data_IF_313865298758
#
_entry.id   IF_313865298758
#
_cell.length_a   1.000
_cell.length_b   1.000
_cell.length_c   1.000
_cell.angle_alpha   90.00
_cell.angle_beta   90.00
_cell.angle_gamma   90.00
#
_symmetry.space_group_name_H-M   'P 1'
#
loop_
_entity.id
_entity.type
_entity.pdbx_description
1 polymer ?
#
# COMPACT_ATOMS: atom_id res chain seq x y z
N UNK A 1 -9.23 2.92 3.92
CA UNK A 1 -8.40 3.70 4.19
C UNK A 1 -6.86 3.56 2.94
N UNK A 2 -5.96 4.48 2.93
CA UNK A 2 -5.43 4.82 2.03
C UNK A 2 -4.70 5.97 1.96
N UNK A 3 -2.66 5.70 1.94
CA UNK A 3 -2.19 7.17 1.98
C UNK A 3 -0.68 6.83 1.61
N UNK A 4 -0.27 7.83 0.83
CA UNK A 4 0.92 7.56 0.61
C UNK A 4 2.39 8.03 1.33
N UNK A 5 3.17 7.09 0.91
CA UNK A 5 4.51 7.40 2.00
C UNK A 5 5.88 7.10 1.18
N UNK A 6 6.77 7.91 1.15
CA UNK A 6 8.38 7.35 1.44
C UNK A 6 9.07 6.85 2.63
N UNK A 7 9.84 5.80 2.43
CA UNK A 7 10.76 5.32 3.25
C UNK A 7 12.36 5.62 3.12
N UNK A 8 12.91 6.25 3.79
CA UNK A 8 14.33 6.55 3.25
C UNK A 8 16.13 6.31 4.37
N UNK A 9 17.12 5.43 3.91
CA UNK A 9 17.68 4.97 4.83
C UNK A 9 19.23 5.86 4.30
N UNK A 10 20.03 5.96 5.74
CA UNK A 10 21.42 6.18 6.00
C UNK A 10 21.98 4.30 5.76
N UNK A 11 21.18 3.67 5.89
CA UNK A 11 21.63 2.54 5.60
C UNK A 11 22.45 1.80 4.56
N UNK A 12 21.26 2.83 3.37
CA UNK A 12 21.99 2.40 1.90
C UNK A 12 22.94 2.58 1.60
N UNK A 13 23.64 1.62 0.73
CA UNK A 13 23.59 0.53 0.40
C UNK A 13 24.68 -0.72 1.29
N UNK A 14 25.15 0.06 2.32
CA UNK A 14 26.39 -0.33 2.74
C UNK A 14 25.81 -1.65 4.06
N UNK A 15 24.98 -1.31 4.34
CA UNK A 15 24.11 -2.79 5.29
C UNK A 15 23.11 -3.51 5.08
N UNK A 16 22.81 -3.62 3.41
CA UNK A 16 21.83 -4.27 3.02
C UNK A 16 21.74 -5.85 3.54
N UNK A 17 21.14 -6.77 3.58
CA UNK A 17 21.37 -8.14 3.84
C UNK A 17 22.42 -8.12 5.05
N UNK A 18 22.49 -6.92 6.10
CA UNK A 18 23.21 -7.27 7.50
C UNK A 18 21.94 -7.33 8.53
N UNK A 19 22.49 -7.49 9.54
CA UNK A 19 21.39 -7.47 10.61
C UNK A 19 21.26 -6.16 11.48
N UNK A 20 21.61 -4.75 10.42
CA UNK A 20 21.33 -3.35 10.78
C UNK A 20 20.26 -3.43 9.81
N UNK A 21 19.27 -3.52 10.33
CA UNK A 21 18.06 -3.50 8.66
C UNK A 21 16.74 -2.80 9.59
N UNK A 22 16.64 -1.17 9.32
CA UNK A 22 15.73 -0.64 10.20
C UNK A 22 14.64 -0.96 9.64
N UNK A 23 13.62 -0.78 10.49
CA UNK A 23 11.86 -1.21 10.36
C UNK A 23 10.96 -0.40 10.47
N UNK A 24 10.06 -0.22 9.64
CA UNK A 24 9.00 0.54 10.00
C UNK A 24 7.63 -0.56 9.58
N UNK A 25 6.19 -0.11 10.42
CA UNK A 25 5.38 -0.38 10.23
C UNK A 25 3.76 0.77 10.58
N UNK A 26 3.11 0.55 9.42
CA UNK A 26 1.59 1.17 10.24
C UNK A 26 1.02 0.12 10.61
N UNK A 27 0.57 0.27 11.61
CA UNK A 27 -0.63 -0.65 12.65
C UNK A 27 -1.86 -0.10 12.85
N UNK A 28 -2.66 -0.87 11.61
CA UNK A 28 -4.27 -0.87 11.70
C UNK A 28 -4.95 -1.65 12.87
N UNK A 29 -6.09 -1.11 13.66
CA UNK A 29 -6.69 -2.44 14.51
C UNK A 29 -7.84 -1.65 14.66
N UNK A 30 -9.25 -2.49 14.44
CA UNK A 30 -10.43 -1.79 14.65
C UNK A 30 -11.48 -3.02 13.83
N UNK A 31 -12.83 -2.50 14.06
CA UNK A 31 -13.42 -3.40 13.61
C UNK A 31 -13.27 -4.16 12.67
N UNK A 32 -13.66 -5.29 12.68
CA UNK A 32 -13.08 -7.10 11.45
C UNK A 32 -11.68 -6.62 10.96
N UNK A 33 -10.50 -6.10 11.95
CA UNK A 33 -9.48 -6.45 12.08
C UNK A 33 -8.57 -7.66 12.41
N UNK A 34 -8.30 -8.73 12.73
CA UNK A 34 -7.71 -9.57 13.71
C UNK A 34 -5.98 -9.62 13.08
N UNK A 35 -5.24 -9.36 13.73
CA UNK A 35 -4.10 -9.54 13.67
C UNK A 35 -2.84 -9.87 14.56
N UNK A 36 -1.40 -9.87 14.43
CA UNK A 36 -0.91 -10.90 14.93
C UNK A 36 0.25 -9.69 16.05
N UNK A 37 -0.23 -8.46 15.99
CA UNK A 37 0.82 -7.38 16.62
C UNK A 37 -0.52 -6.62 17.27
N UNK A 38 0.32 -6.20 18.92
CA UNK A 38 -0.48 -5.92 19.75
C UNK A 38 -1.19 -4.48 19.02
N UNK A 39 -2.09 -4.20 19.75
CA UNK A 39 -3.17 -2.70 19.58
C UNK A 39 -3.75 -2.05 21.30
N UNK A 40 -4.15 -0.75 20.91
CA UNK A 40 -4.40 -0.25 22.20
C UNK A 40 -5.75 -0.94 22.77
N UNK A 41 -5.60 0.24 23.73
CA UNK A 41 -7.15 -0.68 24.35
C UNK A 41 -8.14 0.05 23.95
N UNK A 42 -9.64 -0.78 23.78
CA UNK A 42 -10.38 -0.77 22.74
C UNK A 42 -10.31 -1.45 21.40
N UNK A 43 -9.44 -1.73 21.21
CA UNK A 43 -9.11 -3.01 20.17
C UNK A 43 -8.90 -3.96 20.02
N UNK A 44 -9.13 -5.02 20.95
CA UNK A 44 -8.63 -6.25 21.61
C UNK A 44 -8.08 -7.53 20.65
N UNK A 45 -8.83 -7.34 19.39
CA UNK A 45 -8.18 -8.37 18.35
C UNK A 45 -6.74 -8.12 17.54
N UNK A 46 -5.81 -7.02 18.28
CA UNK A 46 -4.87 -7.06 17.61
C UNK A 46 -4.80 -6.05 16.59
N UNK A 47 -3.52 -5.81 15.76
CA UNK A 47 -3.50 -5.03 14.77
C UNK A 47 -2.85 -5.74 13.53
N UNK A 48 -3.11 -5.31 12.46
CA UNK A 48 -2.27 -5.71 11.33
C UNK A 48 -1.22 -4.60 10.44
N UNK A 49 0.13 -4.92 10.19
CA UNK A 49 0.65 -3.74 8.98
C UNK A 49 0.20 -3.55 7.86
N UNK A 50 -0.24 -2.66 7.48
CA UNK A 50 -0.27 -2.15 6.56
C UNK A 50 0.27 -1.41 5.35
N UNK A 51 1.79 -1.53 6.13
CA UNK A 51 2.91 -1.26 5.19
C UNK A 51 3.79 -2.18 4.47
N UNK A 52 3.60 -2.62 3.08
CA UNK A 52 3.90 -3.74 2.33
C UNK A 52 4.51 -3.11 0.86
N UNK A 53 5.46 -3.51 0.28
CA UNK A 53 5.54 -3.55 -1.16
C UNK A 53 4.19 -3.94 -1.82
N UNK A 54 3.99 -3.14 -3.05
CA UNK A 54 3.01 -3.59 -3.81
C UNK A 54 3.57 -5.08 -4.75
N UNK A 55 2.44 -5.68 -5.16
CA UNK A 55 2.61 -6.71 -6.01
C UNK A 55 3.58 -7.81 -5.50
N UNK A 56 4.00 -8.02 -4.09
CA UNK A 56 4.66 -9.17 -3.88
C UNK A 56 3.22 -10.35 -3.25
N UNK A 57 3.72 -11.20 -3.33
CA UNK A 57 3.33 -12.60 -2.84
C UNK A 57 4.52 -14.02 -1.89
N UNK A 58 4.66 -14.02 -0.88
CA UNK A 58 4.12 -13.15 0.30
C UNK A 58 3.93 -11.79 0.45
N UNK A 59 3.46 -10.93 0.94
CA UNK A 59 3.35 -9.38 1.52
C UNK A 59 5.02 -9.39 2.14
N UNK A 60 6.07 -8.24 1.34
CA UNK A 60 7.30 -7.87 1.59
C UNK A 60 6.83 -6.70 2.56
N UNK A 61 7.45 -6.94 4.07
CA UNK A 61 7.53 -5.33 4.35
C UNK A 61 8.94 -4.04 3.67
N UNK A 62 8.80 -3.00 4.07
CA UNK A 62 9.02 -2.21 3.37
C UNK A 62 10.53 -2.14 4.72
N UNK A 63 12.19 -2.69 4.27
CA UNK A 63 13.37 -2.40 4.75
C UNK A 63 14.42 -2.04 3.33
N UNK A 64 15.24 -2.05 4.19
CA UNK A 64 16.27 -1.75 3.07
C UNK A 64 17.07 -2.93 2.51
N UNK A 65 16.66 -4.10 3.28
CA UNK A 65 17.10 -5.61 2.66
C UNK A 65 16.10 -5.96 1.69
N UNK A 66 14.82 -4.92 1.57
CA UNK A 66 13.52 -5.63 1.00
C UNK A 66 13.65 -4.68 -0.79
N UNK A 67 14.05 -3.63 -0.49
CA UNK A 67 14.03 -2.52 -1.12
C UNK A 67 15.26 -1.66 -1.28
N UNK A 68 16.32 -2.41 -2.39
CA UNK A 68 17.48 -1.92 -3.08
C UNK A 68 18.07 -2.15 -4.37
N UNK A 69 19.32 -1.74 -4.90
CA UNK A 69 19.69 -1.36 -6.20
C UNK A 69 19.78 -2.76 -6.95
N UNK A 70 19.23 -4.29 -5.93
CA UNK A 70 19.33 -5.33 -6.21
C UNK A 70 18.20 -5.88 -5.75
N UNK A 71 17.34 -6.01 -5.81
CA UNK A 71 16.19 -6.59 -5.16
C UNK A 71 14.99 -5.22 -5.35
N UNK A 72 13.92 -5.54 -5.93
CA UNK A 72 12.88 -4.55 -6.30
C UNK A 72 12.96 -3.53 -6.10
N UNK A 73 14.24 -2.73 -7.34
CA UNK A 73 14.84 -1.93 -7.41
C UNK A 73 13.97 -0.80 -8.43
N UNK A 74 13.04 -1.13 -8.92
CA UNK A 74 11.75 -0.46 -9.55
C UNK A 74 11.36 1.15 -8.46
N UNK A 75 11.30 0.27 -7.17
CA UNK A 75 10.61 0.77 -5.84
C UNK A 75 12.39 1.52 -4.79
N UNK A 76 13.07 1.59 -5.75
CA UNK A 76 14.46 2.45 -4.92
C UNK A 76 14.86 3.14 -5.82
N UNK A 77 15.15 4.40 -5.29
CA UNK A 77 16.18 5.43 -5.24
C UNK A 77 17.34 5.95 -4.68
N UNK A 78 18.33 5.96 -5.95
CA UNK A 78 19.67 6.31 -5.14
C UNK A 78 20.07 7.45 -4.86
N UNK A 79 20.55 7.91 -3.39
CA UNK A 79 20.86 9.27 -3.24
C UNK A 79 22.01 9.14 -2.40
N UNK A 80 22.71 8.37 -2.57
CA UNK A 80 24.37 8.69 -2.19
C UNK A 80 25.25 9.46 -1.88
N UNK A 81 24.47 10.45 -2.84
CA UNK A 81 25.49 12.09 -3.39
C UNK A 81 24.28 13.35 -2.87
N UNK A 82 23.60 12.75 -1.74
CA UNK A 82 22.54 13.60 -0.89
C UNK A 82 22.11 14.94 -1.81
N UNK A 83 21.11 14.60 -3.10
CA UNK A 83 21.01 15.39 -3.37
C UNK A 83 19.58 15.63 -3.06
N UNK A 84 18.57 15.25 -2.71
CA UNK A 84 17.40 15.47 -2.56
C UNK A 84 17.38 15.27 -1.26
N UNK A 85 17.75 14.33 -0.60
CA UNK A 85 17.35 14.27 1.18
C UNK A 85 18.63 13.81 2.13
N UNK A 86 18.72 13.82 3.18
CA UNK A 86 19.74 13.43 3.86
C UNK A 86 20.31 11.79 3.19
N UNK A 87 19.31 11.21 3.52
CA UNK A 87 19.66 9.84 3.57
C UNK A 87 20.34 9.07 2.23
N UNK A 88 21.09 8.34 2.27
CA UNK A 88 21.40 7.52 1.37
C UNK A 88 21.14 7.14 0.05
N UNK A 89 19.74 6.76 0.52
CA UNK A 89 18.34 6.14 -0.65
C UNK A 89 17.32 6.22 -0.16
N UNK A 90 16.29 5.91 -0.92
CA UNK A 90 14.52 6.15 -0.76
C UNK A 90 14.28 5.17 -1.32
N UNK A 91 12.54 5.02 -0.95
CA UNK A 91 11.52 4.16 -2.34
C UNK A 91 10.95 5.37 -2.81
N UNK A 92 10.58 5.33 -4.23
CA UNK A 92 9.13 5.76 -4.41
C UNK A 92 8.13 5.75 -3.39
N UNK A 93 7.55 7.22 -4.14
CA UNK A 93 5.88 6.75 -3.40
C UNK A 93 5.41 5.75 -3.56
N UNK A 94 4.92 5.00 -2.41
CA UNK A 94 4.75 3.86 -1.90
C UNK A 94 3.14 4.56 -1.39
N UNK A 95 1.85 3.51 -1.54
CA UNK A 95 0.73 3.31 -0.45
C UNK A 95 0.57 2.49 0.32
N UNK A 96 0.11 2.89 1.15
CA UNK A 96 -0.23 2.22 2.57
C UNK A 96 -1.85 2.11 1.90
N UNK A 97 -2.52 0.83 2.46
CA UNK A 97 -4.34 0.44 2.32
C UNK A 97 -4.36 -0.55 3.23
N UNK A 98 -6.01 -0.15 3.59
CA UNK A 98 -6.37 -0.60 4.96
C UNK A 98 -7.95 -0.65 4.72
N UNK A 99 -8.58 -1.74 4.35
CA UNK A 99 -9.63 -2.16 4.48
C UNK A 99 -10.50 -1.73 6.10
N UNK A 100 -11.26 -1.16 5.52
CA UNK A 100 -12.44 -0.57 6.96
C UNK A 100 -13.67 -0.58 6.21
N UNK A 101 -14.19 -0.65 7.48
CA UNK A 101 -16.22 -0.54 7.55
C UNK A 101 -16.50 0.29 7.73
N UNK A 102 -17.37 0.80 7.31
CA UNK A 102 -18.33 2.56 7.15
C UNK A 102 -18.64 2.85 8.47
N UNK A 103 -18.11 3.93 8.98
CA UNK A 103 -19.27 4.40 10.45
C UNK A 103 -18.23 4.05 11.33
N UNK A 104 -17.37 3.37 11.42
CA UNK A 104 -16.30 2.50 12.57
C UNK A 104 -15.26 3.57 12.79
N UNK A 105 -14.77 3.17 14.09
CA UNK A 105 -13.39 3.62 14.56
C UNK A 105 -12.62 3.20 14.63
N UNK A 106 -11.56 3.21 13.74
CA UNK A 106 -9.98 2.46 13.93
C UNK A 106 -8.74 3.34 14.37
N UNK A 107 -7.99 2.58 14.77
CA UNK A 107 -6.68 3.08 15.21
C UNK A 107 -5.60 2.40 14.32
N UNK A 108 -4.92 3.73 14.07
CA UNK A 108 -3.54 3.18 13.53
C UNK A 108 -2.58 4.02 14.14
N UNK A 109 -1.27 2.94 14.20
CA UNK A 109 -0.01 3.24 14.77
C UNK A 109 1.08 3.50 13.86
N UNK A 110 1.65 4.59 13.54
CA UNK A 110 2.82 4.47 12.86
C UNK A 110 4.50 3.97 13.77
N UNK A 111 4.99 3.15 13.87
CA UNK A 111 6.07 2.58 14.12
C UNK A 111 7.20 2.67 13.41
N UNK A 112 8.40 3.19 13.67
CA UNK A 112 9.74 3.26 13.05
C UNK A 112 10.91 2.59 14.36
N UNK A 113 11.98 1.94 14.00
CA UNK A 113 12.60 1.09 14.70
C UNK A 113 14.07 1.06 14.08
N UNK A 114 15.38 1.49 14.91
CA UNK A 114 16.54 0.95 14.51
C UNK A 114 17.17 -0.70 14.76
N UNK A 115 17.14 -1.12 13.45
CA UNK A 115 17.62 -3.01 13.54
C UNK A 115 19.14 -2.87 14.20
N UNK A 116 18.99 -3.73 15.59
CA UNK A 116 20.57 -3.57 16.29
C UNK A 116 21.14 -2.99 16.81
N UNK A 117 21.32 -1.45 16.67
CA UNK A 117 21.98 -0.56 16.68
C UNK A 117 21.04 0.50 16.94
N UNK A 118 21.67 2.22 17.10
CA UNK A 118 21.33 3.12 17.47
C UNK A 118 22.10 4.60 16.55
N UNK A 119 22.65 3.63 15.56
CA UNK A 119 23.55 4.77 14.36
C UNK A 119 22.48 4.82 13.19
N UNK A 120 23.06 5.43 12.76
CA UNK A 120 22.49 6.09 10.85
C UNK A 120 21.02 6.10 11.15
N UNK A 121 20.13 6.85 10.24
CA UNK A 121 18.86 7.65 10.74
C UNK A 121 18.04 7.16 9.46
N UNK A 122 16.78 6.21 9.97
CA UNK A 122 15.88 6.17 9.00
C UNK A 122 14.90 6.96 8.98
N UNK A 123 13.96 7.11 7.99
CA UNK A 123 12.93 7.91 7.97
C UNK A 123 11.72 7.54 6.73
N UNK A 124 10.49 7.92 7.78
CA UNK A 124 9.30 7.89 7.12
C UNK A 124 8.68 9.28 6.70
N UNK A 125 8.41 9.36 5.61
CA UNK A 125 8.05 10.75 4.99
C UNK A 125 6.33 10.64 4.09
N UNK A 126 4.93 11.19 4.55
CA UNK A 126 3.74 10.89 4.50
C UNK A 126 3.66 12.51 3.42
N UNK A 127 3.01 11.57 2.40
CA UNK A 127 2.37 12.71 1.64
C UNK A 127 1.57 13.58 2.04
N UNK A 128 1.63 15.21 2.19
CA UNK A 128 0.31 15.24 2.99
C UNK A 128 -1.01 15.44 1.81
N UNK A 129 -2.21 15.37 2.57
CA UNK A 129 -3.09 15.20 1.77
C UNK A 129 -3.57 14.45 1.42
N UNK A 130 -2.81 12.86 0.99
CA UNK A 130 -2.67 11.42 0.36
C UNK A 130 -3.69 10.78 1.46
N UNK A 131 -3.78 11.15 2.67
CA UNK A 131 -5.08 10.00 3.48
C UNK A 131 -5.93 10.62 3.56
N UNK A 132 -7.10 8.91 2.54
CA UNK A 132 -8.28 9.08 2.31
C UNK A 132 -8.76 8.17 2.98
N UNK A 133 -10.24 8.15 3.41
CA UNK A 133 -10.80 7.51 3.90
C UNK A 133 -12.19 6.69 3.01
N UNK A 134 -11.81 7.34 1.77
CA UNK A 134 -12.96 7.14 0.45
C UNK A 134 -12.32 7.10 -0.77
N UNK A 135 -12.50 5.95 -1.38
CA UNK A 135 -11.80 5.79 -2.81
C UNK A 135 -13.26 5.06 -3.48
N UNK A 136 -13.77 5.69 -4.13
CA UNK A 136 -14.74 4.48 -5.30
C UNK A 136 -14.02 3.89 -6.27
N UNK A 137 -13.97 2.49 -6.22
CA UNK A 137 -13.59 1.66 -7.06
C UNK A 137 -14.36 1.26 -8.05
N UNK A 138 -13.94 1.61 -9.54
CA UNK A 138 -14.55 1.28 -10.49
C UNK A 138 -13.81 0.12 -11.01
N UNK A 139 -14.43 -1.08 -11.19
CA UNK A 139 -13.55 -2.52 -11.62
C UNK A 139 -14.65 -3.14 -12.89
N UNK A 140 -13.90 -2.99 -14.31
CA UNK A 140 -14.46 -3.40 -15.25
C UNK A 140 -13.92 -4.82 -15.08
N UNK A 141 -15.09 -5.92 -15.30
CA UNK A 141 -14.79 -7.45 -15.49
C UNK A 141 -15.14 -7.81 -16.22
N UNK A 142 -15.08 -8.51 -17.10
CA UNK A 142 -15.53 -9.71 -18.38
C UNK A 142 -14.89 -11.29 -17.92
N UNK A 143 -16.46 -11.81 -17.88
CA UNK A 143 -15.81 -13.03 -17.60
C UNK A 143 -15.58 -14.02 -19.05
N UNK A 144 -14.22 -14.74 -19.48
CA UNK A 144 -13.84 -15.03 -20.57
C UNK A 144 -13.65 -16.33 -20.58
N UNK A 145 -14.13 -16.74 -19.26
CA UNK A 145 -13.71 -18.16 -18.91
C UNK A 145 -13.62 -19.54 -20.01
N UNK A 146 -12.58 -20.25 -20.10
CA UNK A 146 -13.02 -21.28 -21.06
C UNK A 146 -12.32 -20.81 -22.96
N UNK A 147 -12.31 -19.17 -23.23
CA UNK A 147 -12.14 -18.73 -23.76
C UNK A 147 -10.57 -18.25 -24.54
N UNK A 148 -9.99 -18.47 -25.53
CA UNK A 148 -8.38 -18.27 -25.68
C UNK A 148 -8.51 -16.99 -26.32
N UNK A 149 -8.75 -16.19 -25.74
CA UNK A 149 -8.78 -14.70 -26.14
C UNK A 149 -7.93 -13.50 -24.84
N UNK A 150 -7.85 -12.49 -24.44
CA UNK A 150 -6.86 -12.09 -23.42
C UNK A 150 -8.02 -11.31 -22.50
N UNK A 151 -7.46 -11.30 -21.71
CA UNK A 151 -8.10 -11.42 -20.21
C UNK A 151 -8.82 -9.37 -20.10
N UNK A 152 -9.99 -9.49 -20.04
CA UNK A 152 -10.81 -8.14 -20.24
C UNK A 152 -11.30 -7.93 -21.62
N UNK A 153 -11.33 -9.08 -22.80
CA UNK A 153 -11.68 -9.05 -23.74
C UNK A 153 -13.66 -9.19 -23.69
N UNK A 154 -14.18 -8.47 -24.12
CA UNK A 154 -15.45 -8.27 -24.67
C UNK A 154 -15.83 -8.63 -26.38
N UNK A 155 -16.67 -10.22 -25.99
CA UNK A 155 -16.92 -10.64 -27.29
C UNK A 155 -18.77 -10.31 -27.83
N UNK A 156 -18.78 -9.22 -28.56
CA UNK A 156 -19.85 -9.28 -29.13
C UNK A 156 -20.98 -10.19 -29.59
N UNK A 157 -22.31 -10.51 -28.57
CA UNK A 157 -22.75 -11.72 -28.66
C UNK A 157 -22.69 -12.92 -27.75
N UNK A 158 -21.53 -12.78 -27.51
CA UNK A 158 -20.69 -14.01 -26.26
C UNK A 158 -20.91 -14.09 -25.14
N UNK A 159 -20.65 -12.53 -24.79
CA UNK A 159 -19.57 -12.52 -23.29
C UNK A 159 -20.54 -11.53 -22.53
N UNK A 160 -21.28 -11.29 -21.52
CA UNK A 160 -21.55 -10.05 -20.65
C UNK A 160 -20.11 -9.15 -19.74
N UNK A 161 -20.63 -8.16 -20.22
CA UNK A 161 -19.69 -7.66 -19.26
C UNK A 161 -20.24 -6.92 -18.13
N UNK A 162 -19.25 -6.93 -16.85
CA UNK A 162 -19.46 -6.44 -15.61
C UNK A 162 -18.92 -5.17 -15.23
N UNK A 163 -19.90 -4.20 -14.61
CA UNK A 163 -18.81 -3.09 -13.88
C UNK A 163 -19.62 -3.12 -12.78
N UNK A 164 -18.34 -2.99 -11.81
CA UNK A 164 -18.87 -2.99 -10.29
C UNK A 164 -18.23 -1.99 -10.08
N UNK A 165 -18.77 -0.98 -9.13
CA UNK A 165 -18.80 0.40 -8.76
C UNK A 165 -18.56 -0.10 -7.34
N UNK A 166 -17.80 0.08 -6.29
CA UNK A 166 -17.93 0.06 -5.17
C UNK A 166 -17.90 1.28 -4.32
N UNK A 167 -18.96 2.21 -3.80
CA UNK A 167 -19.43 3.13 -3.15
C UNK A 167 -18.18 3.46 -2.16
N UNK A 168 -17.49 4.36 -1.80
CA UNK A 168 -16.35 4.25 -0.77
C UNK A 168 -17.32 5.28 0.63
N UNK A 169 -18.21 5.91 0.22
CA UNK A 169 -18.82 6.58 1.45
C UNK A 169 -20.32 5.63 1.98
N UNK A 170 -20.57 5.86 3.22
CA UNK A 170 -22.08 5.08 3.71
C UNK A 170 -22.89 6.11 3.62
N UNK A 171 -22.79 7.06 4.29
CA UNK A 171 -23.91 8.32 4.30
C UNK A 171 -24.15 8.98 3.61
N UNK A 172 -23.48 9.64 1.86
CA UNK A 172 -23.95 9.96 1.01
C UNK A 172 -24.63 9.53 -0.50
N UNK A 173 -25.68 9.85 -0.82
CA UNK A 173 -26.04 9.45 -2.15
C UNK A 173 -24.87 10.30 -3.20
N UNK A 174 -24.57 9.04 -3.68
CA UNK A 174 -23.38 9.54 -4.67
C UNK A 174 -24.02 8.93 -5.84
N UNK A 175 -24.19 10.13 -7.24
CA UNK A 175 -25.00 9.48 -8.31
C UNK A 175 -23.28 9.52 -9.55
N UNK A 176 -23.19 8.11 -9.90
CA UNK A 176 -21.91 7.81 -11.23
C UNK A 176 -22.54 7.81 -12.46
N UNK A 177 -22.16 8.53 -13.10
CA UNK A 177 -22.44 8.92 -14.52
C UNK A 177 -21.68 8.03 -15.10
N UNK A 178 -21.90 7.11 -15.85
CA UNK A 178 -21.40 6.41 -16.49
C UNK A 178 -21.61 6.50 -18.23
N UNK A 179 -20.62 6.76 -18.91
CA UNK A 179 -20.59 7.41 -20.70
C UNK A 179 -20.16 6.14 -21.23
N UNK A 180 -20.90 5.28 -22.25
CA UNK A 180 -20.74 4.28 -23.35
C UNK A 180 -20.07 4.96 -24.21
N UNK A 181 -18.50 4.92 -24.57
CA UNK A 181 -18.04 5.57 -26.35
C UNK A 181 -17.83 4.16 -27.03
N UNK A 182 -17.78 4.29 -28.48
CA UNK A 182 -17.53 3.47 -28.84
C UNK A 182 -18.00 3.48 -30.73
N UNK A 183 -17.37 3.04 -31.57
CA UNK A 183 -17.86 2.16 -32.82
C UNK A 183 -18.24 0.75 -32.53
N UNK A 184 -19.50 0.62 -32.75
CA UNK A 184 -19.79 -0.53 -33.21
C UNK A 184 -19.77 -0.94 -34.14
#
# INVERSE_FOLDING_TARGET
ISFNYSFGSDEYLEWVNSTYNDVFAFFLSGPGIVGPYDSPAGFPDGAINIAFLPNTDPELPITISSVNNALNDEYYIDNVNNNDVQQDGFTVSLTAVGVVQCGQTYHIKLAIADGSDTALESIVVLEAGSFTSSQPSIVANVDNTGLSVPDNTLIEGCLDGFITVTKANCDDSESIELSFGGTA
#
